data_IF_210944191332
#
_entry.id   IF_210944191332
#
_cell.length_a   1.000
_cell.length_b   1.000
_cell.length_c   1.000
_cell.angle_alpha   90.00
_cell.angle_beta   90.00
_cell.angle_gamma   90.00
#
_symmetry.space_group_name_H-M   'P 1'
#
loop_
_entity.id
_entity.type
_entity.pdbx_description
1 polymer ?
#
# COMPACT_ATOMS: atom_id res chain seq x y z
N UNK A 1 4.97 -15.91 12.40
CA UNK A 1 4.22 -16.42 11.89
C UNK A 1 4.46 -17.52 10.50
N UNK A 2 4.33 -18.39 10.03
CA UNK A 2 5.42 -19.04 8.65
C UNK A 2 4.35 -19.76 8.40
N UNK A 3 4.63 -20.52 6.89
CA UNK A 3 3.79 -22.00 6.45
C UNK A 3 4.95 -22.30 5.58
N UNK A 4 5.07 -23.26 5.38
CA UNK A 4 6.00 -24.46 4.85
C UNK A 4 4.91 -25.76 4.31
N UNK A 5 5.50 -26.21 3.07
CA UNK A 5 4.79 -27.39 2.15
C UNK A 5 5.70 -28.19 1.43
N UNK A 6 5.38 -29.42 1.56
CA UNK A 6 6.27 -30.29 0.51
C UNK A 6 5.89 -30.45 -0.72
N UNK A 7 6.61 -30.59 -1.51
CA UNK A 7 6.48 -30.19 -2.70
C UNK A 7 7.40 -31.05 -3.58
N UNK A 8 7.22 -32.34 -4.48
CA UNK A 8 8.23 -33.16 -5.64
C UNK A 8 9.20 -33.72 -4.29
N UNK A 9 8.84 -34.29 -3.31
CA UNK A 9 10.19 -34.36 -2.56
C UNK A 9 10.75 -33.78 -1.47
N UNK A 10 10.44 -32.72 -1.21
CA UNK A 10 11.12 -31.38 -0.70
C UNK A 10 10.34 -30.50 0.30
N UNK A 11 10.59 -30.64 1.09
CA UNK A 11 10.05 -29.72 1.84
C UNK A 11 10.80 -27.67 1.90
N UNK A 12 9.95 -27.04 1.86
CA UNK A 12 10.22 -25.78 1.70
C UNK A 12 9.85 -25.01 2.74
N UNK A 13 10.56 -23.47 3.05
CA UNK A 13 10.66 -22.90 4.18
C UNK A 13 11.23 -21.80 4.01
N UNK A 14 10.46 -20.50 4.54
CA UNK A 14 11.55 -19.10 4.24
C UNK A 14 11.97 -18.89 5.65
N UNK A 15 12.97 -18.21 5.69
CA UNK A 15 13.96 -17.62 7.29
C UNK A 15 14.24 -16.32 6.57
N UNK A 16 13.60 -15.32 7.77
CA UNK A 16 14.44 -13.80 7.28
C UNK A 16 15.27 -13.81 8.03
N UNK A 17 16.52 -13.64 7.72
CA UNK A 17 17.80 -13.66 8.47
C UNK A 17 18.07 -12.07 8.47
N UNK A 18 17.61 -11.57 7.85
CA UNK A 18 17.65 -9.88 7.95
C UNK A 18 16.72 -9.44 7.98
N UNK A 19 15.98 -9.00 9.36
CA UNK A 19 14.33 -8.17 9.40
C UNK A 19 14.94 -6.84 9.13
N UNK A 20 13.47 -6.20 8.33
CA UNK A 20 13.42 -4.82 8.61
C UNK A 20 13.02 -4.37 9.85
N UNK A 21 14.05 -2.90 10.14
CA UNK A 21 13.51 -2.48 11.08
C UNK A 21 12.42 -1.03 11.37
N UNK A 22 13.29 -0.39 10.47
CA UNK A 22 12.74 1.07 10.02
C UNK A 22 12.76 1.41 8.59
N UNK A 23 11.45 2.40 8.15
CA UNK A 23 11.58 3.07 6.97
C UNK A 23 10.82 4.87 7.65
N UNK A 24 11.32 5.47 6.50
CA UNK A 24 10.07 6.54 6.36
C UNK A 24 9.83 6.90 5.48
N UNK A 25 8.37 7.64 5.68
CA UNK A 25 7.15 7.06 4.69
C UNK A 25 7.65 8.30 3.61
N UNK A 26 6.91 7.83 2.67
CA UNK A 26 7.47 8.40 1.14
C UNK A 26 6.46 9.23 0.92
N UNK A 27 4.75 9.04 1.41
CA UNK A 27 4.26 9.70 1.09
C UNK A 27 3.49 9.24 -0.25
N UNK A 28 2.62 10.75 -0.92
CA UNK A 28 1.63 10.24 -2.17
C UNK A 28 2.87 11.16 -3.38
N UNK A 29 3.50 11.74 -3.11
CA UNK A 29 4.51 12.23 -4.15
C UNK A 29 5.57 11.11 -4.56
N UNK A 30 5.97 11.58 -6.18
CA UNK A 30 7.06 10.43 -6.93
C UNK A 30 8.75 10.15 -6.33
N UNK A 31 8.81 11.65 -5.68
CA UNK A 31 9.99 12.46 -5.58
C UNK A 31 10.92 11.54 -4.57
N UNK A 32 10.64 11.26 -3.50
CA UNK A 32 10.91 10.66 -2.14
C UNK A 32 10.62 9.73 -2.41
N UNK A 33 11.85 8.34 -2.55
CA UNK A 33 11.51 6.94 -2.28
C UNK A 33 12.81 6.54 -1.34
N UNK A 34 12.17 6.05 -0.10
CA UNK A 34 12.93 5.68 1.33
C UNK A 34 12.83 4.42 1.10
N UNK A 35 14.02 3.52 1.11
CA UNK A 35 13.54 2.03 1.56
C UNK A 35 14.13 1.37 2.46
N UNK A 36 12.88 0.69 3.21
CA UNK A 36 12.72 0.20 4.42
C UNK A 36 14.40 -0.37 4.68
N UNK A 37 14.92 -0.06 5.91
CA UNK A 37 16.18 -0.35 6.32
C UNK A 37 16.24 -1.25 8.06
N UNK A 38 17.21 -2.09 8.02
CA UNK A 38 18.09 -2.71 6.94
C UNK A 38 17.07 -3.40 5.61
N UNK A 39 17.83 -3.69 4.70
CA UNK A 39 16.72 -4.05 3.69
C UNK A 39 16.40 -5.87 3.80
N UNK A 40 15.09 -6.10 4.12
CA UNK A 40 14.94 -7.62 4.56
C UNK A 40 15.79 -8.62 3.62
N UNK A 41 16.22 -9.45 4.18
CA UNK A 41 16.73 -10.53 3.59
C UNK A 41 16.47 -11.73 3.67
N UNK A 42 15.25 -12.58 2.98
CA UNK A 42 15.10 -14.05 2.95
C UNK A 42 15.92 -15.01 2.47
N UNK A 43 16.28 -16.23 3.52
CA UNK A 43 16.84 -17.18 3.23
C UNK A 43 15.83 -18.47 2.88
N UNK A 44 15.94 -19.08 1.32
CA UNK A 44 15.04 -20.51 1.12
C UNK A 44 15.57 -21.07 1.95
N UNK A 45 14.80 -22.46 2.19
CA UNK A 45 15.53 -23.56 3.35
C UNK A 45 14.82 -24.45 2.28
N UNK A 46 15.58 -25.72 1.86
CA UNK A 46 15.03 -26.63 0.67
C UNK A 46 15.33 -28.07 1.53
N UNK A 47 14.60 -28.43 2.13
CA UNK A 47 15.01 -30.00 3.00
C UNK A 47 14.53 -31.28 1.85
N UNK A 48 15.76 -32.13 1.67
CA UNK A 48 15.02 -33.31 1.46
C UNK A 48 13.96 -34.17 2.43
N UNK A 49 12.97 -34.65 2.10
CA UNK A 49 11.87 -35.19 2.74
C UNK A 49 11.75 -36.15 3.20
N UNK A 50 12.79 -37.04 2.40
CA UNK A 50 13.66 -38.57 3.21
C UNK A 50 14.18 -38.68 3.57
N UNK A 51 15.67 -37.56 3.68
CA UNK A 51 16.70 -37.70 4.35
C UNK A 51 16.57 -36.68 5.66
N UNK A 52 16.11 -35.70 5.54
CA UNK A 52 15.84 -34.55 6.47
C UNK A 52 16.47 -33.93 6.51
N UNK A 53 17.71 -33.72 5.46
CA UNK A 53 18.92 -32.66 5.47
C UNK A 53 18.31 -31.35 4.25
N UNK A 54 19.19 -30.74 4.81
CA UNK A 54 19.24 -29.45 3.58
C UNK A 54 19.83 -29.50 1.90
N UNK A 55 19.55 -29.41 1.29
CA UNK A 55 19.62 -30.08 -0.02
C UNK A 55 20.97 -28.89 -0.38
N UNK A 56 22.09 -29.24 -0.24
CA UNK A 56 23.05 -28.56 -1.42
C UNK A 56 22.57 -27.60 -2.56
N UNK A 57 22.90 -26.32 -2.97
CA UNK A 57 22.40 -25.31 -3.34
C UNK A 57 23.04 -25.33 -5.08
N UNK A 58 23.88 -26.35 -5.18
CA UNK A 58 24.52 -26.97 -6.49
C UNK A 58 24.48 -28.00 -6.97
N UNK A 59 23.24 -28.77 -6.26
CA UNK A 59 22.76 -30.04 -6.30
C UNK A 59 21.49 -29.63 -6.84
N UNK A 60 21.09 -28.64 -6.53
CA UNK A 60 19.14 -28.47 -6.62
C UNK A 60 18.89 -28.64 -8.24
N UNK A 61 17.86 -29.35 -9.02
CA UNK A 61 17.57 -29.96 -9.90
C UNK A 61 17.24 -28.57 -10.68
N UNK A 62 16.15 -27.39 -9.50
CA UNK A 62 15.73 -26.22 -10.73
C UNK A 62 16.53 -25.43 -10.48
N UNK A 63 16.57 -24.50 -11.85
CA UNK A 63 17.00 -23.14 -12.25
C UNK A 63 16.45 -22.04 -11.11
N UNK A 64 17.18 -21.66 -10.09
CA UNK A 64 16.49 -20.34 -9.26
C UNK A 64 16.61 -19.22 -9.97
N UNK A 65 16.53 -19.28 -11.10
CA UNK A 65 15.91 -18.08 -11.78
C UNK A 65 14.40 -18.00 -11.85
N UNK A 66 14.05 -19.01 -12.02
CA UNK A 66 12.31 -19.39 -11.65
C UNK A 66 11.77 -19.35 -10.22
N UNK A 67 12.47 -19.43 -9.06
CA UNK A 67 12.37 -19.06 -7.98
C UNK A 67 11.82 -17.04 -7.44
N UNK A 68 11.00 -17.08 -7.39
CA UNK A 68 10.29 -15.75 -7.05
C UNK A 68 9.82 -15.76 -5.83
N UNK A 69 10.06 -14.46 -4.56
CA UNK A 69 9.87 -14.29 -4.02
C UNK A 69 8.48 -13.23 -4.02
N UNK A 70 7.30 -13.26 -3.62
CA UNK A 70 6.68 -11.93 -3.63
C UNK A 70 6.10 -11.58 -1.90
N UNK A 71 6.39 -10.05 -1.99
CA UNK A 71 6.27 -9.35 -0.87
C UNK A 71 4.98 -8.65 -0.55
N UNK A 72 3.79 -9.10 0.19
CA UNK A 72 3.02 -7.73 0.85
C UNK A 72 2.69 -6.86 2.55
N UNK A 73 2.13 -6.02 2.53
CA UNK A 73 2.07 -5.71 3.52
C UNK A 73 1.19 -5.46 4.62
N UNK A 74 1.51 -5.88 5.46
CA UNK A 74 0.66 -6.18 6.63
C UNK A 74 0.52 -5.58 7.98
N UNK A 75 -0.50 -4.90 8.40
CA UNK A 75 -0.88 -4.81 10.14
C UNK A 75 0.04 -5.67 10.87
N UNK A 76 0.62 -4.67 12.19
CA UNK A 76 1.49 -5.43 12.91
C UNK A 76 0.90 -6.59 13.89
N UNK A 77 -0.41 -6.89 13.53
CA UNK A 77 -0.53 -8.19 14.48
C UNK A 77 -0.34 -9.35 12.96
N UNK A 78 -0.24 -8.86 11.75
CA UNK A 78 -0.60 -9.99 10.96
C UNK A 78 -1.45 -10.54 11.19
N UNK A 79 -3.19 -9.63 11.46
CA UNK A 79 -4.52 -10.03 10.87
C UNK A 79 -4.99 -9.76 9.86
N UNK A 80 -4.83 -8.69 9.14
CA UNK A 80 -4.85 -7.93 7.85
C UNK A 80 -3.91 -7.62 7.17
N UNK A 81 -4.29 -7.36 5.45
CA UNK A 81 -3.34 -7.05 4.53
C UNK A 81 -3.44 -5.30 4.46
N UNK A 82 -2.24 -4.41 4.69
CA UNK A 82 -2.38 -3.23 5.14
C UNK A 82 -1.85 -2.51 3.82
N UNK A 83 -2.11 -3.20 2.45
CA UNK A 83 -1.64 -2.87 1.01
C UNK A 83 -2.46 -1.87 0.39
N UNK A 84 -3.86 -1.44 0.97
CA UNK A 84 -4.38 -0.15 0.02
C UNK A 84 -4.64 1.02 1.36
N UNK A 85 -4.19 2.23 0.99
CA UNK A 85 -4.66 3.50 1.67
C UNK A 85 -5.31 4.68 0.80
N UNK A 86 -6.37 5.39 1.33
CA UNK A 86 -6.94 6.43 0.99
C UNK A 86 -6.20 7.74 0.70
N UNK A 87 -5.98 8.69 -0.52
CA UNK A 87 -5.23 9.44 -0.84
C UNK A 87 -6.40 10.74 -1.09
N UNK A 88 -6.01 11.50 0.08
CA UNK A 88 -7.31 12.59 0.36
C UNK A 88 -7.65 13.50 -1.33
N UNK A 89 -6.55 13.82 -2.08
CA UNK A 89 -7.00 14.43 -3.32
C UNK A 89 -5.61 13.73 -4.26
N UNK A 90 -5.64 14.12 -5.68
CA UNK A 90 -5.12 13.79 -6.73
C UNK A 90 -3.96 15.20 -6.93
N UNK A 91 -3.47 15.87 -6.01
CA UNK A 91 -2.52 17.27 -5.95
C UNK A 91 -1.33 15.93 -5.05
N UNK A 92 -0.61 16.15 -5.44
CA UNK A 92 0.84 15.89 -4.91
C UNK A 92 1.30 16.79 -3.62
N UNK A 93 0.02 18.11 -3.54
CA UNK A 93 0.48 18.59 -1.92
C UNK A 93 -0.17 18.08 -0.87
N UNK A 94 -1.00 17.05 -1.22
CA UNK A 94 -1.85 17.18 0.34
C UNK A 94 -0.59 16.73 1.24
N UNK A 95 -0.97 16.97 2.71
CA UNK A 95 -0.77 16.65 3.78
C UNK A 95 -0.83 15.14 4.35
N UNK A 96 0.91 14.76 4.37
CA UNK A 96 1.06 13.30 4.56
C UNK A 96 0.45 12.85 5.46
N UNK A 97 -0.58 13.81 6.63
CA UNK A 97 -1.12 13.36 7.73
C UNK A 97 -2.47 12.85 7.59
N UNK A 98 -2.92 12.90 6.70
CA UNK A 98 -4.66 12.50 6.27
C UNK A 98 -5.01 11.50 5.36
N UNK A 99 -3.97 10.00 5.16
CA UNK A 99 -4.41 8.91 4.84
C UNK A 99 -4.26 8.32 5.89
N UNK A 100 -5.26 7.15 5.80
CA UNK A 100 -6.25 6.01 6.60
C UNK A 100 -5.71 4.87 5.29
N UNK A 101 -5.30 3.93 6.26
CA UNK A 101 -4.70 2.89 5.60
C UNK A 101 -6.42 2.11 5.45
N UNK A 102 -7.14 1.32 4.54
CA UNK A 102 -8.12 0.61 4.43
C UNK A 102 -7.51 -0.56 4.08
N UNK A 103 -8.34 -1.91 4.41
CA UNK A 103 -8.27 -3.53 3.61
C UNK A 103 -9.30 -3.15 2.16
N UNK A 104 -8.99 -4.14 1.54
CA UNK A 104 -9.67 -4.83 0.17
C UNK A 104 -10.62 -5.78 0.24
N UNK A 105 -12.26 -5.54 -0.06
CA UNK A 105 -12.22 -4.78 -0.90
C UNK A 105 -12.36 -3.67 0.29
N UNK A 106 -12.99 -2.26 -0.61
CA UNK A 106 -13.54 -0.91 0.92
C UNK A 106 -14.81 -1.10 1.32
N UNK A 107 -14.54 -0.44 2.26
CA UNK A 107 -15.91 -0.78 2.94
C UNK A 107 -16.72 0.29 1.78
N UNK A 108 -17.95 -0.31 1.52
CA UNK A 108 -19.41 0.89 0.91
C UNK A 108 -19.18 1.89 1.67
N UNK A 109 -19.00 3.08 1.28
CA UNK A 109 -19.11 4.19 1.90
C UNK A 109 -20.34 4.99 1.66
N UNK A 110 -21.31 4.51 2.48
CA UNK A 110 -22.46 4.90 3.03
C UNK A 110 -22.82 6.29 2.89
N UNK A 111 -22.73 7.13 1.51
CA UNK A 111 -22.92 8.58 1.59
C UNK A 111 -23.77 9.18 2.93
N UNK A 112 -23.13 10.56 3.41
CA UNK A 112 -23.83 11.07 4.62
C UNK A 112 -25.13 11.16 4.08
N UNK A 113 -26.04 9.88 5.33
CA UNK A 113 -27.42 10.05 5.83
C UNK A 113 -27.62 11.41 5.65
N UNK A 114 -28.39 12.79 4.50
CA UNK A 114 -28.69 13.68 5.17
C UNK A 114 -30.05 13.41 6.39
N UNK A 115 -29.28 13.72 7.28
CA UNK A 115 -30.54 14.25 8.42
C UNK A 115 -31.00 15.47 7.81
N UNK A 116 -32.35 15.65 7.18
CA UNK A 116 -33.19 16.90 6.86
C UNK A 116 -32.96 17.41 8.00
N UNK A 117 -31.64 18.08 8.31
CA UNK A 117 -31.48 19.38 9.22
C UNK A 117 -32.50 20.76 8.44
N UNK A 118 -33.61 20.94 8.95
CA UNK A 118 -34.94 21.74 8.60
C UNK A 118 -33.89 23.33 8.76
N UNK A 119 -34.30 24.12 7.47
CA UNK A 119 -33.73 25.26 7.82
C UNK A 119 -34.61 26.37 8.73
N UNK A 120 -33.58 26.60 9.64
CA UNK A 120 -34.23 27.65 10.89
C UNK A 120 -33.76 28.90 10.12
N UNK A 121 -34.90 29.65 9.82
CA UNK A 121 -34.74 31.26 9.59
C UNK A 121 -34.71 31.80 10.73
N UNK A 122 -33.40 32.85 11.23
CA UNK A 122 -33.29 33.60 11.81
C UNK A 122 -33.67 35.42 11.58
N UNK A 123 -34.55 35.59 13.07
CA UNK A 123 -34.26 37.18 12.40
C UNK A 123 -34.61 37.71 13.60
N UNK A 124 -34.53 39.36 13.54
CA UNK A 124 -33.97 40.22 15.05
C UNK A 124 -35.13 41.02 15.01
N UNK A 125 -36.54 40.67 15.69
CA UNK A 125 -37.08 41.45 16.34
C UNK A 125 -36.59 42.63 16.61
N UNK A 126 -37.79 44.25 16.36
CA UNK A 126 -37.91 45.30 16.75
C UNK A 126 -37.44 45.93 18.31
N UNK A 127 -37.26 44.67 18.89
CA UNK A 127 -36.30 44.62 20.07
C UNK A 127 -35.23 44.14 20.62
N UNK A 128 -34.27 44.10 19.45
CA UNK A 128 -33.28 43.48 19.62
C UNK A 128 -33.19 42.01 19.52
N UNK A 129 -33.71 41.30 19.93
CA UNK A 129 -33.75 39.82 20.59
C UNK A 129 -34.20 39.04 18.91
N UNK A 130 -33.39 37.95 19.04
CA UNK A 130 -33.04 36.75 17.79
C UNK A 130 -34.18 35.95 18.06
N UNK A 131 -35.05 35.55 17.32
CA UNK A 131 -36.16 35.13 16.98
C UNK A 131 -35.51 33.30 15.88
N UNK A 132 -36.19 32.56 16.61
CA UNK A 132 -35.76 31.27 15.75
C UNK A 132 -37.51 31.08 15.03
N UNK A 133 -37.85 30.58 14.28
CA UNK A 133 -39.15 30.15 13.46
C UNK A 133 -38.73 29.36 12.53
N UNK A 134 -39.37 28.48 12.73
CA UNK A 134 -39.71 26.99 12.38
C UNK A 134 -41.15 27.38 11.04
N UNK A 135 -40.77 27.46 9.96
CA UNK A 135 -42.05 27.40 9.01
C UNK A 135 -42.15 26.05 8.67
N UNK A 136 -43.84 26.29 8.34
CA UNK A 136 -44.71 24.94 8.60
C UNK A 136 -44.21 25.20 6.77
N UNK A 137 -43.75 23.41 6.17
CA UNK A 137 -43.48 23.23 5.01
C UNK A 137 -44.52 23.07 4.32
N UNK A 138 -45.61 23.52 3.65
CA UNK A 138 -46.84 22.77 2.49
C UNK A 138 -46.46 21.69 2.09
N UNK A 139 -46.45 20.65 1.74
CA UNK A 139 -46.34 19.54 1.41
C UNK A 139 -46.48 19.68 -0.53
N UNK A 140 -45.36 19.83 -1.51
CA UNK A 140 -45.32 20.08 -2.87
C UNK A 140 -45.88 18.64 -3.27
N UNK A 141 -47.23 18.49 -3.49
CA UNK A 141 -47.79 17.31 -4.35
C UNK A 141 -47.06 17.57 -5.57
N UNK A 142 -46.49 16.48 -6.05
CA UNK A 142 -45.89 15.85 -7.84
C UNK A 142 -47.53 15.76 -8.38
N UNK A 143 -47.70 16.64 -9.21
CA UNK A 143 -49.18 16.69 -10.32
C UNK A 143 -47.98 16.49 -12.10
N UNK A 144 -48.15 14.85 -12.37
CA UNK A 144 -48.16 15.05 -14.07
C UNK A 144 -49.16 15.67 -14.31
N UNK A 145 -49.17 16.28 -15.10
CA UNK A 145 -50.02 16.05 -16.90
C UNK A 145 -50.52 17.69 -17.04
N UNK A 146 -49.94 17.46 -18.54
CA UNK A 146 -50.88 18.64 -19.39
C UNK A 146 -52.16 19.60 -19.25
N UNK A 147 -51.83 20.90 -19.89
CA UNK A 147 -53.06 21.07 -20.28
C UNK A 147 -53.86 22.25 -19.48
N UNK A 148 -53.90 23.01 -20.41
CA UNK A 148 -54.95 24.74 -21.02
C UNK A 148 -55.88 25.31 -19.19
N UNK A 149 -56.71 26.74 -19.71
CA UNK A 149 -57.81 26.65 -19.22
C UNK A 149 -57.21 27.97 -18.07
N UNK A 150 -57.65 29.46 -18.39
CA UNK A 150 -57.55 30.52 -17.39
C UNK A 150 -58.53 30.58 -16.75
N UNK A 151 -58.43 31.15 -15.39
CA UNK A 151 -59.78 31.80 -14.40
C UNK A 151 -58.80 32.55 -13.84
N UNK A 152 -59.75 33.99 -13.83
CA UNK A 152 -59.60 35.07 -12.63
C UNK A 152 -59.96 35.34 -11.12
N UNK A 153 -59.71 36.30 -10.84
CA UNK A 153 -60.75 37.13 -9.97
C UNK A 153 -60.02 37.28 -8.39
N UNK A 154 -60.22 38.34 -7.55
CA UNK A 154 -59.85 39.78 -7.29
C UNK A 154 -58.75 40.19 -6.11
N UNK A 155 -57.87 41.08 -6.58
CA UNK A 155 -57.95 42.51 -5.81
C UNK A 155 -57.74 42.72 -4.49
N UNK A 156 -56.79 43.31 -4.04
CA UNK A 156 -56.92 44.12 -2.66
C UNK A 156 -55.81 45.28 -3.11
N UNK A 157 -56.06 46.72 -2.63
CA UNK A 157 -55.04 47.68 -3.41
C UNK A 157 -53.64 48.28 -2.67
N UNK A 158 -53.06 48.74 -3.51
CA UNK A 158 -52.51 49.20 -3.56
C UNK A 158 -51.10 49.76 -2.49
N UNK A 159 -49.51 49.38 -2.04
CA UNK A 159 -48.66 49.92 -0.85
C UNK A 159 -47.51 50.46 -1.93
N UNK A 160 -47.21 51.92 -2.48
CA UNK A 160 -45.82 52.23 -3.15
C UNK A 160 -44.55 51.55 -2.73
N UNK A 161 -44.00 51.63 -3.10
CA UNK A 161 -42.58 51.23 -2.50
C UNK A 161 -41.65 51.43 -3.93
N UNK A 162 -40.67 52.83 -3.57
CA UNK A 162 -39.50 53.03 -4.84
C UNK A 162 -38.81 52.41 -5.32
N UNK A 163 -38.68 52.29 -6.60
CA UNK A 163 -37.91 51.47 -7.61
C UNK A 163 -36.13 51.98 -7.10
N UNK A 164 -35.57 50.76 -7.01
CA UNK A 164 -33.94 51.52 -7.32
C UNK A 164 -33.73 50.16 -7.99
N UNK A 165 -33.23 50.80 -9.22
CA UNK A 165 -32.93 49.77 -10.12
C UNK A 165 -31.52 49.22 -9.77
N UNK A 166 -30.80 47.99 -9.63
CA UNK A 166 -29.45 47.25 -9.79
C UNK A 166 -29.74 46.25 -10.77
N UNK A 167 -29.17 45.78 -11.88
CA UNK A 167 -29.03 45.00 -12.44
C UNK A 167 -29.45 43.36 -11.65
N UNK A 168 -29.84 42.60 -11.88
CA UNK A 168 -30.36 41.25 -11.11
C UNK A 168 -29.00 40.30 -11.08
N UNK A 169 -28.05 40.56 -10.10
CA UNK A 169 -26.74 39.53 -9.44
C UNK A 169 -27.57 38.01 -9.47
N UNK A 170 -27.20 37.42 -10.81
CA UNK A 170 -27.63 36.04 -11.03
C UNK A 170 -26.97 35.11 -9.51
N UNK A 171 -27.85 34.54 -8.22
CA UNK A 171 -27.00 33.96 -7.61
C UNK A 171 -27.09 32.58 -7.96
N UNK A 172 -25.54 32.26 -8.69
CA UNK A 172 -25.07 30.87 -8.80
C UNK A 172 -25.14 30.23 -7.28
N UNK A 173 -25.82 29.12 -7.25
CA UNK A 173 -25.79 28.41 -6.28
C UNK A 173 -24.88 27.85 -6.31
N UNK A 174 -23.92 27.89 -5.19
CA UNK A 174 -22.84 27.03 -4.89
C UNK A 174 -22.49 25.15 -5.44
N UNK A 175 -22.12 25.54 -6.45
CA UNK A 175 -22.02 24.18 -6.97
C UNK A 175 -21.52 22.97 -5.75
N UNK A 176 -22.41 22.39 -5.61
CA UNK A 176 -22.10 21.34 -4.48
C UNK A 176 -20.71 20.67 -4.89
N UNK A 177 -19.98 20.98 -3.99
CA UNK A 177 -18.32 20.24 -4.36
C UNK A 177 -19.10 18.86 -4.63
N UNK A 178 -18.29 18.51 -6.24
CA UNK A 178 -18.34 17.04 -6.02
C UNK A 178 -17.26 16.58 -5.22
N UNK A 179 -17.98 15.42 -4.24
CA UNK A 179 -17.04 14.69 -3.94
C UNK A 179 -15.69 14.39 -4.23
N UNK A 180 -14.94 14.76 -4.03
CA UNK A 180 -13.77 14.53 -4.14
C UNK A 180 -13.27 13.02 -4.07
N UNK A 181 -13.19 12.28 -5.25
CA UNK A 181 -13.03 11.11 -5.54
C UNK A 181 -12.08 10.80 -4.55
N UNK A 182 -12.20 9.78 -3.76
CA UNK A 182 -10.53 8.86 -2.77
C UNK A 182 -10.58 8.54 -4.07
N UNK A 183 -8.77 8.72 -3.77
CA UNK A 183 -7.80 7.91 -4.77
C UNK A 183 -7.34 6.62 -3.58
N UNK A 184 -7.83 5.61 -3.92
CA UNK A 184 -6.89 4.98 -3.27
C UNK A 184 -5.61 4.19 -4.32
N UNK A 185 -4.26 3.59 -3.28
CA UNK A 185 -3.27 3.36 -4.12
C UNK A 185 -2.97 2.44 -3.15
N UNK A 186 -1.63 1.91 -3.60
CA UNK A 186 -0.71 0.79 -3.07
C UNK A 186 -0.15 1.67 -1.78
N UNK A 187 0.43 0.95 -1.28
CA UNK A 187 0.72 1.39 0.40
C UNK A 187 2.22 1.29 0.44
N UNK A 188 2.31 -0.13 0.46
CA UNK A 188 3.54 -0.81 -0.36
C UNK A 188 3.92 -0.63 -1.85
N UNK A 189 5.08 -0.08 -1.99
CA UNK A 189 5.83 0.19 -3.13
C UNK A 189 6.95 0.09 -3.33
N UNK A 190 7.80 0.14 -4.66
CA UNK A 190 9.17 -0.48 -5.38
C UNK A 190 8.99 -1.98 -6.03
N UNK A 191 9.94 -2.63 -5.53
CA UNK A 191 10.16 -4.00 -6.26
C UNK A 191 9.58 -5.06 -5.35
N UNK A 192 8.67 -5.51 -5.27
CA UNK A 192 7.47 -5.84 -4.44
C UNK A 192 7.79 -7.98 -5.22
N UNK A 193 8.52 -8.37 -6.15
CA UNK A 193 8.72 -9.25 -6.43
C UNK A 193 10.62 -9.12 -7.21
N UNK A 194 10.95 -10.10 -6.54
CA UNK A 194 12.26 -10.51 -6.75
C UNK A 194 12.60 -12.28 -6.51
N UNK A 195 13.72 -12.10 -7.72
CA UNK A 195 14.23 -13.47 -8.04
C UNK A 195 14.70 -13.84 -6.96
N UNK A 196 15.24 -15.65 -6.53
CA UNK A 196 16.48 -16.18 -5.91
C UNK A 196 17.68 -15.47 -6.82
N UNK A 197 18.83 -15.16 -5.94
CA UNK A 197 19.61 -15.41 -5.59
C UNK A 197 20.71 -16.14 -5.00
N UNK A 198 22.22 -17.00 -5.75
CA UNK A 198 22.54 -17.75 -5.42
C UNK A 198 23.78 -16.79 -4.80
N UNK A 199 23.70 -16.68 -3.40
CA UNK A 199 25.20 -16.11 -2.67
C UNK A 199 25.41 -16.36 -1.45
N UNK A 200 26.60 -16.30 -0.92
CA UNK A 200 27.02 -16.40 0.26
C UNK A 200 26.56 -15.32 1.41
N UNK A 201 26.55 -15.66 2.49
CA UNK A 201 26.23 -14.87 3.63
C UNK A 201 27.85 -14.17 4.31
N UNK A 202 27.53 -13.38 5.02
CA UNK A 202 28.61 -12.86 6.11
C UNK A 202 29.78 -13.79 6.51
N UNK A 203 29.34 -15.18 6.84
CA UNK A 203 29.76 -15.92 7.23
C UNK A 203 30.63 -17.15 5.88
N UNK A 204 30.22 -16.95 4.87
CA UNK A 204 31.12 -17.27 3.51
C UNK A 204 30.28 -18.29 3.43
N UNK A 205 28.73 -18.58 4.18
CA UNK A 205 27.69 -19.95 4.16
C UNK A 205 26.84 -19.70 2.45
N UNK A 206 26.87 -20.71 1.11
CA UNK A 206 26.06 -20.45 0.31
C UNK A 206 24.85 -21.02 0.69
N UNK A 207 24.05 -20.15 -0.38
CA UNK A 207 22.24 -20.32 -0.22
C UNK A 207 21.42 -19.75 -1.15
N UNK A 208 20.00 -19.69 -1.13
CA UNK A 208 19.34 -19.13 -2.08
C UNK A 208 18.85 -17.62 -1.11
N UNK A 209 18.72 -16.69 -1.86
CA UNK A 209 18.42 -15.64 -1.23
C UNK A 209 17.60 -14.95 -1.62
N UNK A 210 16.80 -14.21 -1.47
CA UNK A 210 15.98 -12.98 -1.86
C UNK A 210 15.88 -11.88 -1.01
N UNK A 211 17.22 -10.59 -1.55
CA UNK A 211 17.05 -9.24 -1.26
C UNK A 211 16.46 -8.56 -1.58
N UNK A 212 15.40 -7.71 -0.25
CA UNK A 212 14.03 -6.97 -0.49
C UNK A 212 14.70 -5.70 -0.54
N UNK A 213 15.56 -4.90 -1.43
CA UNK A 213 16.40 -3.71 -0.78
C UNK A 213 15.74 -2.38 -1.48
N UNK A 214 14.65 -2.72 -2.11
CA UNK A 214 13.90 -2.01 -2.82
C UNK A 214 12.36 -1.63 -2.60
N UNK A 215 12.41 -1.64 -1.09
CA UNK A 215 11.08 -1.42 -0.23
C UNK A 215 10.53 -0.54 0.38
N UNK A 216 9.31 0.52 -0.40
CA UNK A 216 9.22 1.81 0.50
C UNK A 216 7.56 2.01 0.61
N UNK A 217 6.92 2.53 1.73
CA UNK A 217 5.85 2.59 2.59
C UNK A 217 5.93 4.17 2.51
N UNK A 218 4.47 4.33 1.88
CA UNK A 218 4.09 5.48 1.67
C UNK A 218 3.33 6.03 3.14
N UNK A 219 2.76 5.49 3.67
CA UNK A 219 2.07 5.93 5.46
C UNK A 219 2.81 5.43 6.49
N UNK A 220 2.99 6.31 7.43
CA UNK A 220 3.92 6.29 8.66
C UNK A 220 2.51 5.02 9.63
N UNK A 221 3.64 3.98 10.43
CA UNK A 221 2.54 3.26 11.15
C UNK A 221 3.59 2.20 11.78
N UNK A 222 2.68 1.34 11.98
CA UNK A 222 3.51 0.04 12.51
C UNK A 222 2.99 -1.11 11.29
N UNK A 223 3.98 -2.25 10.61
CA UNK A 223 4.00 -3.04 10.11
C UNK A 223 4.84 -4.37 9.83
N UNK A 224 3.83 -5.49 9.39
CA UNK A 224 5.09 -6.53 8.80
C UNK A 224 5.14 -6.75 7.76
N UNK A 225 6.07 -7.50 6.66
CA UNK A 225 5.86 -7.97 5.48
C UNK A 225 5.59 -9.47 5.24
N UNK A 226 5.04 -9.83 4.69
CA UNK A 226 4.18 -11.07 4.45
C UNK A 226 5.26 -11.45 2.86
N UNK A 227 5.88 -12.33 2.99
CA UNK A 227 6.76 -12.73 2.33
C UNK A 227 6.81 -14.38 1.62
N UNK A 228 6.23 -14.48 0.31
CA UNK A 228 5.48 -15.67 0.47
C UNK A 228 6.33 -16.47 -1.48
N UNK A 229 6.84 -17.68 -1.27
CA UNK A 229 7.81 -18.20 -2.36
C UNK A 229 6.92 -18.89 -3.13
N UNK A 230 6.85 -18.93 -4.23
CA UNK A 230 6.57 -19.37 -5.30
C UNK A 230 8.28 -19.87 -6.83
N UNK A 231 7.83 -21.30 -6.92
CA UNK A 231 8.63 -21.68 -7.65
C UNK A 231 7.92 -21.86 -9.23
N UNK A 232 8.14 -21.34 -10.22
CA UNK A 232 7.12 -21.14 -11.69
C UNK A 232 7.94 -22.28 -12.53
N UNK A 233 9.25 -22.87 -12.36
CA UNK A 233 10.19 -24.08 -13.06
C UNK A 233 8.95 -24.60 -13.91
N UNK A 234 9.57 -25.42 -15.05
CA UNK A 234 8.12 -26.18 -15.65
C UNK A 234 8.30 -27.54 -14.89
N UNK A 235 7.01 -28.20 -14.38
CA UNK A 235 6.96 -29.21 -13.61
C UNK A 235 7.87 -30.08 -14.85
N UNK A 236 9.23 -31.55 -14.17
CA UNK A 236 10.09 -32.57 -14.68
C UNK A 236 8.84 -32.86 -15.61
N UNK A 237 9.12 -32.97 -16.65
CA UNK A 237 8.25 -33.14 -18.12
C UNK A 237 7.36 -34.58 -17.84
N UNK A 238 5.94 -34.60 -17.51
CA UNK A 238 5.02 -35.98 -17.85
C UNK A 238 5.84 -36.32 -18.97
N UNK A 239 5.77 -37.27 -19.93
CA UNK A 239 6.27 -37.70 -20.97
C UNK A 239 5.61 -37.16 -21.86
N UNK A 240 5.64 -36.56 -22.78
CA UNK A 240 4.37 -35.50 -23.96
C UNK A 240 3.77 -36.72 -24.34
N UNK A 241 2.23 -36.67 -24.82
CA UNK A 241 1.48 -37.54 -25.37
C UNK A 241 2.07 -37.65 -26.65
N UNK A 242 2.63 -38.38 -27.11
CA UNK A 242 2.75 -38.80 -28.42
C UNK A 242 2.30 -38.04 -29.43
N UNK A 243 2.66 -36.97 -29.76
CA UNK A 243 2.68 -36.18 -31.31
C UNK A 243 3.12 -34.70 -31.63
N UNK A 244 4.09 -34.70 -32.63
CA UNK A 244 4.57 -33.12 -33.39
C UNK A 244 6.31 -33.33 -32.45
N UNK A 245 6.64 -33.57 -34.02
CA UNK A 245 8.37 -32.86 -34.16
C UNK A 245 7.97 -31.32 -33.91
N UNK A 246 8.64 -30.42 -32.77
CA UNK A 246 9.12 -28.98 -32.50
C UNK A 246 10.10 -29.08 -32.03
N UNK A 247 11.06 -28.64 -32.49
CA UNK A 247 12.32 -28.68 -31.73
C UNK A 247 11.81 -27.41 -31.35
N UNK A 248 12.14 -27.27 -29.75
CA UNK A 248 11.81 -26.28 -28.70
C UNK A 248 12.20 -26.55 -27.36
N UNK A 249 13.52 -26.08 -27.44
CA UNK A 249 14.47 -25.80 -26.01
C UNK A 249 13.22 -24.42 -25.19
N UNK A 250 12.87 -25.94 -24.59
CA UNK A 250 11.41 -25.36 -23.07
C UNK A 250 12.46 -24.94 -22.31
N UNK A 251 13.41 -23.46 -22.17
CA UNK A 251 13.97 -22.94 -21.05
C UNK A 251 12.62 -22.23 -20.33
N UNK A 252 11.88 -22.97 -19.49
CA UNK A 252 12.55 -23.81 -18.74
C UNK A 252 11.07 -23.61 -17.16
N UNK A 253 10.08 -22.68 -17.24
CA UNK A 253 9.42 -22.47 -16.76
C UNK A 253 7.40 -22.17 -17.13
N UNK A 254 6.64 -22.39 -15.86
CA UNK A 254 5.14 -22.70 -16.49
C UNK A 254 4.55 -21.21 -17.41
N UNK A 255 4.05 -21.84 -18.79
CA UNK A 255 3.67 -20.97 -19.73
C UNK A 255 2.16 -21.37 -19.47
N UNK A 256 1.67 -22.51 -19.04
CA UNK A 256 -0.01 -22.49 -18.74
C UNK A 256 -0.03 -23.03 -17.34
N UNK A 257 -1.22 -22.66 -16.54
CA UNK A 257 -1.72 -23.43 -15.57
C UNK A 257 -1.54 -22.57 -14.18
N UNK A 258 -1.08 -23.40 -13.41
CA UNK A 258 -0.70 -22.28 -11.76
C UNK A 258 -0.13 -22.91 -11.03
N UNK A 259 1.08 -22.03 -10.14
CA UNK A 259 2.27 -22.16 -9.42
C UNK A 259 1.31 -21.77 -7.88
N UNK A 260 1.86 -22.98 -7.13
CA UNK A 260 1.70 -22.71 -5.72
C UNK A 260 2.24 -22.04 -5.00
N UNK A 261 1.99 -21.45 -4.11
CA UNK A 261 2.73 -21.01 -2.65
C UNK A 261 2.99 -21.94 -2.13
N UNK A 262 4.80 -22.31 -2.22
CA UNK A 262 5.55 -23.46 -1.64
C UNK A 262 5.78 -23.27 0.00
N UNK A 263 5.95 -21.34 0.53
CA UNK A 263 6.15 -21.37 1.41
C UNK A 263 5.72 -19.52 1.82
N UNK A 264 5.97 -18.83 3.23
CA UNK A 264 5.23 -17.97 3.42
C UNK A 264 6.17 -17.47 5.09
N UNK A 265 6.37 -16.38 4.90
CA UNK A 265 6.87 -16.12 6.87
C UNK A 265 6.46 -14.31 6.94
N UNK A 266 5.98 -14.19 7.98
CA UNK A 266 6.12 -12.75 8.07
C UNK A 266 7.08 -11.97 8.78
N UNK A 267 7.69 -11.04 8.86
CA UNK A 267 8.90 -10.17 9.43
C UNK A 267 8.35 -10.07 10.67
N UNK A 268 9.61 -9.46 11.43
CA UNK A 268 9.15 -8.82 12.45
C UNK A 268 8.32 -7.88 12.23
N UNK A 269 7.49 -6.92 13.39
CA UNK A 269 7.28 -5.61 13.42
C UNK A 269 8.12 -4.77 12.93
N UNK A 270 7.97 -3.93 12.04
CA UNK A 270 8.76 -2.27 11.62
C UNK A 270 8.24 -1.11 11.59
N UNK A 271 8.40 -0.07 11.86
CA UNK A 271 8.04 1.24 11.85
C UNK A 271 8.46 1.95 10.54
N UNK A 272 7.04 2.39 10.34
CA UNK A 272 7.79 3.38 9.17
C UNK A 272 6.92 5.10 9.73
N UNK A 273 8.34 5.87 10.02
CA UNK A 273 8.19 6.97 10.50
C UNK A 273 7.78 8.23 9.67
N UNK A 274 7.29 9.39 10.34
CA UNK A 274 7.06 10.90 9.41
C UNK A 274 8.26 11.63 9.20
N UNK A 275 8.71 12.13 8.64
CA UNK A 275 9.51 12.90 8.03
C UNK A 275 10.34 13.29 8.98
N UNK A 276 9.60 14.25 10.15
CA UNK A 276 10.19 14.90 11.36
C UNK A 276 10.37 13.57 12.50
N UNK A 277 9.83 12.68 12.46
CA UNK A 277 9.88 11.91 13.52
C UNK A 277 11.32 10.10 12.83
N UNK A 278 11.79 10.49 11.78
CA UNK A 278 12.57 9.29 10.92
C UNK A 278 13.79 9.60 11.88
N UNK A 279 14.47 8.48 13.03
CA UNK A 279 15.74 8.36 13.34
C UNK A 279 16.90 8.54 12.59
N UNK A 280 16.57 8.29 11.56
CA UNK A 280 17.99 8.11 10.06
C UNK A 280 18.13 7.24 9.62
N UNK A 281 18.41 6.70 8.43
CA UNK A 281 18.57 5.32 8.19
C UNK A 281 19.90 4.72 9.00
N UNK A 282 19.72 3.29 8.46
CA UNK A 282 20.60 2.31 9.72
C UNK A 282 21.68 2.48 9.22
N UNK A 283 22.96 2.16 9.37
CA UNK A 283 24.21 1.54 8.95
C UNK A 283 24.14 0.18 8.09
N UNK A 284 24.85 -0.48 7.42
CA UNK A 284 24.80 -1.03 6.33
C UNK A 284 25.62 -2.55 7.26
N UNK A 285 24.72 -3.17 7.22
CA UNK A 285 25.01 -4.53 8.48
C UNK A 285 26.05 -5.48 7.35
N UNK A 286 26.68 -6.15 8.29
CA UNK A 286 27.74 -7.36 7.47
C UNK A 286 27.02 -7.91 6.50
N UNK A 287 25.61 -8.98 6.37
CA UNK A 287 25.05 -9.41 5.34
C UNK A 287 25.32 -8.17 4.29
N UNK A 288 24.30 -6.65 4.62
CA UNK A 288 24.10 -6.21 3.42
C UNK A 288 25.12 -6.40 2.56
N UNK A 289 26.29 -5.63 3.32
CA UNK A 289 28.05 -5.57 2.80
C UNK A 289 28.49 -6.92 2.17
N UNK A 290 28.61 -7.75 2.71
CA UNK A 290 28.55 -9.31 2.15
C UNK A 290 27.80 -9.18 0.50
N UNK A 291 26.05 -9.24 0.64
CA UNK A 291 25.51 -9.12 -0.73
C UNK A 291 25.67 -7.96 -1.20
N UNK A 292 26.13 -7.23 -1.42
CA UNK A 292 26.82 -5.99 -1.90
C UNK A 292 27.75 -6.67 -2.76
N UNK A 293 28.97 -6.40 -2.35
CA UNK A 293 30.25 -7.30 -2.98
C UNK A 293 30.25 -8.22 -3.73
N UNK A 294 28.89 -8.52 -3.95
CA UNK A 294 28.20 -10.25 -4.90
C UNK A 294 27.37 -9.43 -5.44
N UNK A 295 27.11 -8.30 -5.92
CA UNK A 295 26.45 -7.63 -7.00
C UNK A 295 25.21 -7.27 -6.74
N UNK A 296 24.79 -7.35 -5.47
CA UNK A 296 23.00 -7.15 -5.66
C UNK A 296 23.63 -5.21 -5.03
N UNK A 297 22.39 -4.63 -5.49
CA UNK A 297 22.67 -3.02 -5.48
C UNK A 297 21.96 -2.54 -4.30
N UNK A 298 22.72 -3.01 -3.11
CA UNK A 298 22.56 -2.22 -1.60
C UNK A 298 23.73 -1.08 -1.34
N UNK A 299 22.64 -0.38 -1.40
CA UNK A 299 23.98 1.66 -1.29
C UNK A 299 24.33 1.14 0.24
N UNK A 300 25.46 1.40 0.11
CA UNK A 300 26.86 1.30 1.31
C UNK A 300 26.82 1.98 1.88
N UNK A 301 26.63 2.51 2.88
CA UNK A 301 27.30 3.55 4.54
C UNK A 301 28.17 2.92 5.10
N UNK A 302 29.50 3.78 5.40
CA UNK A 302 30.16 3.68 6.30
C UNK A 302 29.73 4.67 7.65
N UNK A 303 30.12 3.89 8.97
CA UNK A 303 30.26 4.88 10.53
C UNK A 303 31.40 6.14 9.90
N UNK A 304 30.77 7.26 10.45
CA UNK A 304 31.70 8.23 10.38
C UNK A 304 31.65 8.46 12.55
N UNK A 305 31.12 7.47 13.18
CA UNK A 305 31.58 7.55 14.29
C UNK A 305 33.65 7.03 14.97
N UNK A 306 34.45 7.65 14.71
CA UNK A 306 35.77 7.25 14.78
C UNK A 306 37.03 7.92 14.66
N UNK A 307 36.91 9.43 14.67
CA UNK A 307 38.02 10.36 14.79
C UNK A 307 37.57 12.04 15.82
N UNK A 308 36.85 11.73 16.80
CA UNK A 308 36.38 12.71 17.94
C UNK A 308 37.03 12.74 19.29
N UNK A 309 37.40 11.39 19.61
CA UNK A 309 37.20 10.81 21.03
C UNK A 309 38.97 10.65 21.26
N UNK A 310 39.80 10.20 21.27
CA UNK A 310 41.33 10.33 20.99
C UNK A 310 42.19 10.99 21.01
N UNK A 311 41.77 12.27 21.90
CA UNK A 311 42.66 13.28 21.30
C UNK A 311 42.71 15.04 23.11
N UNK A 312 42.37 13.89 24.21
CA UNK A 312 42.30 14.65 24.88
C UNK A 312 42.92 13.64 26.48
N UNK A 313 44.59 13.47 26.32
CA UNK A 313 45.08 12.78 27.57
C UNK A 313 46.43 12.72 27.61
N UNK A 314 46.97 14.13 27.76
CA UNK A 314 48.50 14.15 28.16
C UNK A 314 48.94 15.98 27.97
N UNK A 315 48.73 16.78 28.96
CA UNK A 315 49.53 17.71 29.35
C UNK A 315 49.96 17.58 30.80
#
# INVERSE_FOLDING_TARGET
>A
MAFSSAHNGYIYSLEVVQQPQRARMCGFGDKDRRPITPPPCVRLVIVDEKTGREVDIDNFPSDPSFFLLQCDLWAENADREANVVRASSNSPAVSISSATTTSYPPPVENGPRHMHEQPHSMYIDSNGTPVYSTMPGYPILHRTGSGGGAYAQPGYPGAYYPQMGGPPVQYMPPQAAQPASAMYTRNLIGSLTVNAAKLNDDNKKPGYWFVLQDLSVRTEGYFRLRMGFVDISAPPAQPPPSTTNGSGTTNGGVNRGKARTLAWVYSAPFQVYSAKKFPGVIESTPLSKAFAQQGIKIPIRKDNKGDEDEGLGEE
#
